data_IF_842272552969
#
_entry.id   IF_842272552969
#
_cell.length_a   1.000
_cell.length_b   1.000
_cell.length_c   1.000
_cell.angle_alpha   90.00
_cell.angle_beta   90.00
_cell.angle_gamma   90.00
#
_symmetry.space_group_name_H-M   'P 1'
#
loop_
_entity.id
_entity.type
_entity.pdbx_description
1 polymer ?
#
# COMPACT_ATOMS: atom_id res chain seq x y z
N UNK A 1 3.66 12.44 4.02
CA UNK A 1 3.24 13.38 3.04
C UNK A 1 2.81 14.33 3.24
N UNK A 2 2.70 15.31 2.73
CA UNK A 2 1.64 16.64 3.49
C UNK A 2 0.53 16.91 2.42
N UNK A 3 -0.78 17.51 3.11
CA UNK A 3 -1.49 17.52 2.15
C UNK A 3 -1.32 18.83 1.30
N UNK A 4 -1.44 18.61 -0.48
CA UNK A 4 -0.95 19.79 -0.89
C UNK A 4 -0.11 20.69 -0.54
N UNK A 5 0.92 19.68 0.30
CA UNK A 5 2.46 20.35 0.32
C UNK A 5 3.54 19.55 -0.06
N UNK A 6 4.90 19.24 0.46
CA UNK A 6 5.81 18.04 0.52
C UNK A 6 5.67 16.59 0.57
N UNK A 7 5.78 16.24 -1.03
CA UNK A 7 5.66 14.77 -0.98
C UNK A 7 6.56 14.32 0.50
N UNK A 8 7.57 14.29 0.57
CA UNK A 8 8.69 14.07 2.16
C UNK A 8 8.40 14.99 3.24
N UNK A 9 7.37 14.52 3.97
CA UNK A 9 6.70 15.31 5.12
C UNK A 9 7.66 15.18 6.27
N UNK A 10 8.28 15.47 7.15
CA UNK A 10 8.96 15.13 8.54
C UNK A 10 7.21 15.43 9.74
N UNK A 11 7.42 14.72 10.99
CA UNK A 11 8.65 14.26 11.45
C UNK A 11 8.84 12.72 11.22
N UNK A 12 7.29 12.18 11.15
CA UNK A 12 7.10 10.82 11.31
C UNK A 12 7.67 9.89 9.85
N UNK A 13 8.19 8.47 10.20
CA UNK A 13 8.36 7.90 8.96
C UNK A 13 8.47 6.64 9.41
N UNK A 14 8.46 5.36 8.07
CA UNK A 14 8.79 4.15 8.73
C UNK A 14 10.30 4.32 8.34
N UNK A 15 11.56 4.45 9.39
CA UNK A 15 13.23 4.35 8.99
C UNK A 15 14.11 3.50 9.89
N UNK A 16 14.80 3.02 9.51
CA UNK A 16 15.67 2.18 10.12
C UNK A 16 16.19 3.20 10.90
N UNK A 17 16.99 2.72 12.12
CA UNK A 17 18.12 3.59 12.92
C UNK A 17 17.25 4.35 13.95
N UNK A 18 17.85 5.22 14.83
CA UNK A 18 17.84 6.21 15.79
C UNK A 18 17.45 7.54 15.03
N UNK A 19 16.71 7.44 13.59
CA UNK A 19 16.33 9.05 13.18
C UNK A 19 15.16 9.66 14.22
N UNK A 20 15.12 11.02 13.71
CA UNK A 20 14.01 11.81 14.04
C UNK A 20 12.95 11.04 13.60
N UNK A 21 12.73 10.82 12.14
CA UNK A 21 11.25 10.13 11.83
C UNK A 21 11.14 8.48 12.23
N UNK A 22 12.45 7.83 12.77
CA UNK A 22 12.02 6.36 13.41
C UNK A 22 11.80 6.85 14.79
N UNK A 23 11.88 7.37 15.32
CA UNK A 23 11.82 8.10 17.16
C UNK A 23 10.38 8.64 16.88
N UNK A 24 10.06 9.21 16.30
CA UNK A 24 8.34 9.97 16.08
C UNK A 24 7.13 9.04 16.09
N UNK A 25 6.63 9.16 17.09
CA UNK A 25 5.06 8.20 17.11
C UNK A 25 4.64 8.37 16.06
N UNK A 26 3.85 7.61 15.02
CA UNK A 26 2.32 7.63 14.48
C UNK A 26 1.43 8.29 15.71
N UNK A 27 0.35 9.28 14.94
CA UNK A 27 -0.86 8.77 15.50
C UNK A 27 -2.15 9.31 14.62
N UNK A 28 -3.36 8.93 14.81
CA UNK A 28 -4.46 8.57 14.06
C UNK A 28 -3.77 10.13 12.81
N UNK A 29 -4.32 9.33 11.49
CA UNK A 29 -4.64 10.95 11.12
C UNK A 29 -3.44 11.26 10.09
N UNK A 30 -1.86 10.64 10.52
CA UNK A 30 -0.90 10.86 9.70
C UNK A 30 -1.04 9.96 8.49
N UNK A 31 -0.29 10.67 7.42
CA UNK A 31 0.14 9.85 6.39
C UNK A 31 1.45 9.20 5.96
N UNK A 32 1.68 8.17 6.12
CA UNK A 32 3.11 7.15 5.41
C UNK A 32 2.76 6.87 4.05
N UNK A 33 4.35 6.92 3.69
CA UNK A 33 4.13 5.70 2.81
C UNK A 33 4.80 4.53 3.57
N UNK A 34 4.08 3.16 2.70
CA UNK A 34 4.62 1.92 2.59
C UNK A 34 5.47 1.37 1.31
N UNK A 35 7.02 1.47 1.49
CA UNK A 35 7.71 1.32 0.10
C UNK A 35 8.85 0.59 -0.03
N UNK A 36 8.66 -0.74 0.67
CA UNK A 36 9.86 -1.76 0.43
C UNK A 36 10.04 -2.28 -0.74
N UNK A 37 11.27 -2.09 -1.09
CA UNK A 37 11.76 -2.20 -2.52
C UNK A 37 13.92 -3.09 -2.45
N UNK A 38 13.36 -3.85 -3.94
CA UNK A 38 14.54 -4.48 -3.99
C UNK A 38 15.48 -4.09 -5.26
N UNK A 39 16.91 -3.92 -5.20
CA UNK A 39 17.71 -3.22 -5.92
C UNK A 39 19.37 -4.16 -6.46
N UNK A 40 18.87 -4.63 -7.66
CA UNK A 40 20.00 -5.85 -7.97
C UNK A 40 20.61 -5.01 -9.80
N UNK A 41 22.30 -4.02 -8.69
CA UNK A 41 23.23 -3.63 -9.81
C UNK A 41 22.77 -4.31 -10.99
N UNK A 42 23.17 -3.19 -12.39
CA UNK A 42 23.44 -3.71 -13.54
C UNK A 42 22.32 -4.89 -13.93
N UNK A 43 21.38 -4.76 -12.98
CA UNK A 43 19.72 -6.27 -13.58
C UNK A 43 19.29 -5.54 -13.66
N UNK A 44 18.14 -5.74 -12.27
CA UNK A 44 16.50 -5.02 -12.42
C UNK A 44 16.68 -4.42 -10.66
N UNK A 45 15.53 -3.93 -10.63
CA UNK A 45 14.75 -2.92 -9.63
C UNK A 45 13.37 -3.34 -8.95
N UNK A 46 13.01 -3.53 -7.75
CA UNK A 46 11.32 -3.63 -7.49
C UNK A 46 11.61 -2.45 -6.51
N UNK A 47 9.55 -1.96 -6.49
CA UNK A 47 9.40 -1.27 -5.31
C UNK A 47 7.78 -1.28 -5.26
N UNK A 48 7.11 -1.93 -4.63
CA UNK A 48 5.87 -1.65 -4.07
C UNK A 48 5.66 -0.05 -3.15
N UNK A 49 5.05 0.61 -3.55
CA UNK A 49 4.26 1.93 -2.83
C UNK A 49 3.50 1.92 -2.89
N UNK A 50 2.61 2.37 -1.15
CA UNK A 50 1.07 2.54 -0.86
C UNK A 50 1.76 3.78 -0.10
N UNK A 51 0.26 4.71 -0.19
CA UNK A 51 0.27 5.67 0.84
C UNK A 51 -0.69 4.90 2.23
N UNK A 52 -0.84 5.44 3.04
CA UNK A 52 -1.47 4.60 4.26
C UNK A 52 -1.62 5.77 5.41
N UNK A 53 -2.72 5.86 5.95
CA UNK A 53 -3.63 6.94 7.11
C UNK A 53 -3.49 6.11 8.05
N UNK A 54 -2.57 5.97 9.17
CA UNK A 54 -2.85 5.82 10.31
C UNK A 54 -4.00 5.96 11.14
N UNK A 55 -4.88 4.50 11.95
CA UNK A 55 -6.07 5.21 12.57
C UNK A 55 -6.25 4.28 13.84
N UNK A 56 -6.92 4.18 14.36
CA UNK A 56 -7.16 4.01 16.08
C UNK A 56 -7.57 2.06 15.17
N UNK A 57 -7.19 1.27 15.65
CA UNK A 57 -7.36 -0.20 15.85
C UNK A 57 -8.57 0.00 16.60
N UNK A 58 -9.24 -1.23 16.39
CA UNK A 58 -10.47 -1.94 17.21
C UNK A 58 -9.93 -2.64 18.46
N UNK A 59 -8.25 -2.55 18.45
CA UNK A 59 -7.86 -2.65 19.94
C UNK A 59 -7.65 -1.85 20.77
N UNK A 60 -7.94 -1.67 21.76
CA UNK A 60 -7.17 -0.53 22.73
C UNK A 60 -5.88 -0.20 22.69
N UNK A 61 -5.44 0.91 22.81
CA UNK A 61 -4.25 1.47 22.72
C UNK A 61 -3.52 1.03 21.11
N UNK A 62 -4.10 0.45 20.19
CA UNK A 62 -3.13 0.04 19.00
C UNK A 62 -3.51 0.94 17.83
N UNK A 63 -3.19 0.78 16.90
CA UNK A 63 -3.57 1.48 15.75
C UNK A 63 -3.20 0.23 14.58
N UNK A 64 -4.11 0.67 13.50
CA UNK A 64 -4.80 0.23 12.20
C UNK A 64 -3.75 1.21 11.18
N UNK A 65 -3.79 0.70 9.92
CA UNK A 65 -3.60 1.44 9.00
C UNK A 65 -4.36 1.09 7.83
N UNK A 66 -5.14 2.38 6.97
CA UNK A 66 -6.27 2.31 6.13
C UNK A 66 -4.54 2.72 4.50
N UNK A 67 -4.95 1.85 4.10
CA UNK A 67 -4.28 2.41 2.41
C UNK A 67 -5.21 3.17 1.37
N UNK A 68 -4.76 4.37 1.37
CA UNK A 68 -5.68 5.48 -0.08
C UNK A 68 -5.08 5.64 -1.19
N UNK A 69 -3.87 4.34 -1.18
CA UNK A 69 -3.35 4.60 -2.55
C UNK A 69 -4.19 3.31 -3.31
N UNK A 70 -5.35 3.61 -4.30
CA UNK A 70 -5.93 2.90 -5.31
C UNK A 70 -5.00 1.90 -6.79
N UNK A 71 -4.31 1.09 -6.74
CA UNK A 71 -4.16 1.13 -7.76
C UNK A 71 -4.06 -0.78 -7.84
N UNK A 72 -4.23 -1.92 -8.66
CA UNK A 72 -3.84 -3.26 -8.67
C UNK A 72 -2.35 -3.45 -8.23
N UNK A 73 -1.65 -4.23 -7.25
CA UNK A 73 -0.42 -4.35 -7.17
C UNK A 73 -0.39 -6.24 -8.54
N UNK A 74 0.51 -5.78 -9.41
CA UNK A 74 1.24 -6.75 -10.54
C UNK A 74 1.32 -8.29 -9.75
N UNK A 75 0.50 -8.82 -10.09
CA UNK A 75 0.66 -10.39 -9.69
C UNK A 75 1.30 -11.43 -10.78
N UNK A 76 1.75 -10.78 -11.90
CA UNK A 76 2.85 -11.37 -12.67
C UNK A 76 4.23 -12.61 -12.38
N UNK A 77 4.08 -11.37 -11.05
CA UNK A 77 5.77 -11.86 -10.83
C UNK A 77 5.83 -12.19 -9.04
N UNK A 78 4.56 -13.04 -8.78
CA UNK A 78 4.19 -13.51 -7.48
C UNK A 78 4.10 -14.48 -7.56
N UNK A 79 5.31 -15.65 -6.85
CA UNK A 79 5.43 -16.57 -6.62
C UNK A 79 4.64 -17.14 -5.30
N UNK A 80 3.18 -17.29 -5.97
CA UNK A 80 2.26 -17.83 -4.76
C UNK A 80 2.25 -18.80 -3.89
N UNK A 81 2.93 -19.65 -3.32
CA UNK A 81 3.70 -20.66 -2.83
C UNK A 81 4.53 -20.07 -1.67
N UNK A 82 5.13 -18.78 -1.79
CA UNK A 82 5.72 -17.85 -0.97
C UNK A 82 4.46 -17.19 0.47
N UNK A 83 3.85 -17.12 -0.48
CA UNK A 83 2.64 -16.25 0.15
C UNK A 83 1.80 -17.06 1.19
N UNK A 84 1.66 -16.70 2.80
CA UNK A 84 0.56 -17.36 3.79
C UNK A 84 -0.54 -17.11 3.08
N UNK A 85 -1.61 -17.90 3.54
CA UNK A 85 -3.28 -17.80 3.37
C UNK A 85 -3.22 -16.41 3.86
N UNK A 86 -2.59 -15.70 4.75
CA UNK A 86 -3.68 -14.28 4.97
C UNK A 86 -3.04 -13.39 3.73
N UNK A 87 -1.45 -13.72 3.90
CA UNK A 87 -1.34 -12.41 2.60
C UNK A 87 -2.28 -12.92 1.33
N UNK A 88 -2.42 -13.55 0.74
CA UNK A 88 -3.24 -14.29 -0.61
C UNK A 88 -4.44 -13.51 -0.10
N UNK A 89 -5.26 -13.63 1.03
CA UNK A 89 -6.55 -13.30 1.41
C UNK A 89 -6.14 -11.99 1.58
N UNK A 90 -5.46 -11.11 2.04
CA UNK A 90 -4.78 -9.69 2.20
C UNK A 90 -4.78 -8.87 0.36
N UNK A 91 -3.96 -9.83 -0.24
CA UNK A 91 -3.71 -9.17 -1.57
C UNK A 91 -5.33 -9.08 -2.51
N UNK A 92 -6.29 -10.67 -2.31
CA UNK A 92 -7.70 -10.20 -3.07
C UNK A 92 -8.26 -9.49 -2.74
N UNK A 93 -8.67 -9.30 -1.18
CA UNK A 93 -9.36 -7.92 -0.90
C UNK A 93 -8.55 -6.73 -0.95
N UNK A 94 -7.46 -6.40 -1.28
CA UNK A 94 -6.82 -5.02 -1.30
C UNK A 94 -7.31 -5.18 -2.70
N UNK A 95 -7.30 -5.76 -3.63
CA UNK A 95 -7.75 -5.90 -5.18
C UNK A 95 -9.08 -5.63 -5.69
N UNK A 96 -9.95 -6.36 -4.76
CA UNK A 96 -11.70 -6.14 -4.56
C UNK A 96 -11.61 -4.65 -4.17
N UNK A 97 -11.30 -4.45 -3.47
CA UNK A 97 -11.41 -2.82 -2.97
C UNK A 97 -10.90 -2.08 -3.68
N UNK A 98 -9.96 -2.29 -4.88
CA UNK A 98 -9.26 -1.09 -5.87
C UNK A 98 -10.64 -1.43 -7.15
N UNK A 99 -10.87 -2.41 -7.43
CA UNK A 99 -11.90 -2.70 -8.35
C UNK A 99 -13.57 -1.96 -8.18
N UNK A 100 -13.71 -1.72 -6.79
CA UNK A 100 -14.99 -1.55 -6.17
C UNK A 100 -14.88 0.11 -6.38
N UNK A 101 -13.86 0.53 -5.55
CA UNK A 101 -14.06 2.19 -5.66
C UNK A 101 -13.73 2.89 -6.76
N UNK A 102 -12.73 2.11 -8.06
CA UNK A 102 -12.28 2.47 -9.48
C UNK A 102 -13.29 2.28 -10.17
N UNK A 103 -14.15 1.16 -10.17
CA UNK A 103 -14.88 0.99 -11.69
C UNK A 103 -16.13 1.86 -11.75
N UNK A 104 -16.54 2.64 -11.00
CA UNK A 104 -17.79 3.49 -10.82
C UNK A 104 -17.53 4.62 -11.93
N UNK A 105 -15.71 4.79 -12.10
CA UNK A 105 -15.36 5.97 -12.35
C UNK A 105 -15.00 5.71 -13.78
N UNK A 106 -14.77 4.70 -14.40
CA UNK A 106 -14.04 4.29 -15.74
C UNK A 106 -15.47 3.88 -16.92
N UNK A 107 -14.99 4.12 -17.83
CA UNK A 107 -15.59 3.30 -19.23
C UNK A 107 -15.26 1.72 -19.18
N UNK A 108 -16.23 1.50 -19.83
CA UNK A 108 -15.85 -0.26 -20.04
C UNK A 108 -14.99 -0.99 -20.60
N UNK A 109 -14.23 0.04 -21.36
CA UNK A 109 -12.98 -0.81 -21.50
C UNK A 109 -11.95 -0.88 -20.08
N UNK A 110 -11.93 0.45 -19.54
CA UNK A 110 -10.79 0.33 -18.36
C UNK A 110 -11.15 -0.39 -17.05
N UNK A 111 -12.71 -0.21 -17.47
CA UNK A 111 -13.19 -1.13 -16.60
C UNK A 111 -13.35 -2.85 -16.60
N UNK A 112 -13.35 -3.30 -17.96
CA UNK A 112 -12.93 -4.51 -18.00
C UNK A 112 -11.08 -4.64 -18.24
N UNK A 113 -10.25 -4.16 -18.17
CA UNK A 113 -8.91 -3.79 -17.99
C UNK A 113 -8.57 -4.24 -16.55
N UNK A 114 -9.13 -3.33 -15.65
CA UNK A 114 -8.95 -3.10 -14.06
C UNK A 114 -9.58 -4.15 -13.45
N UNK A 115 -10.93 -4.82 -13.97
CA UNK A 115 -11.24 -6.11 -13.64
C UNK A 115 -10.61 -7.41 -13.83
N UNK A 116 -9.85 -7.29 -14.79
CA UNK A 116 -9.08 -8.23 -15.03
C UNK A 116 -7.39 -8.41 -14.06
N UNK A 117 -7.22 -7.10 -13.87
CA UNK A 117 -5.77 -6.53 -13.30
C UNK A 117 -5.97 -7.26 -11.65
N UNK A 118 -7.22 -6.66 -11.12
CA UNK A 118 -8.20 -6.68 -10.18
C UNK A 118 -8.25 -8.88 -9.27
N UNK A 119 -8.33 -9.69 -10.56
CA UNK A 119 -8.52 -11.04 -10.58
C UNK A 119 -8.14 -11.42 -9.05
N UNK A 120 -8.50 -12.61 -8.65
CA UNK A 120 -8.15 -13.30 -7.46
C UNK A 120 -7.11 -14.70 -7.90
N UNK A 121 -6.33 -14.22 -7.35
CA UNK A 121 -5.24 -15.22 -7.42
C UNK A 121 -5.55 -16.77 -6.03
#
# INVERSE_FOLDING_TARGET
VGFFMNVHEPPQGFAPGGSMRARTKHVPGMVTTNEPGYYEENKFGIRIENLLVAKKSGFDGFLDFETITLFPIDTSLIDQPMLTRGELEWLNSYHNMVYEKLSPHLDEEHKSWLKNKCAAL
#
